data_IF_222006443938
#
_entry.id   IF_222006443938
#
_cell.length_a   1.000
_cell.length_b   1.000
_cell.length_c   1.000
_cell.angle_alpha   90.00
_cell.angle_beta   90.00
_cell.angle_gamma   90.00
#
_symmetry.space_group_name_H-M   'P 1'
#
loop_
_entity.id
_entity.type
_entity.pdbx_description
1 polymer ?
#
# COMPACT_ATOMS: atom_id res chain seq x y z
N UNK A 1 5.26 -4.88 -46.99
CA UNK A 1 4.45 -4.85 -45.96
C UNK A 1 3.53 -6.60 -46.05
N UNK A 2 3.02 -6.36 -44.39
CA UNK A 2 2.33 -6.83 -44.05
C UNK A 2 1.45 -6.16 -43.02
N UNK A 3 0.94 -5.50 -43.09
CA UNK A 3 0.32 -4.29 -42.03
C UNK A 3 -0.56 -4.73 -41.11
N UNK A 4 -1.23 -5.64 -40.66
CA UNK A 4 -2.24 -6.16 -40.14
C UNK A 4 -1.74 -7.26 -39.21
N UNK A 5 -1.56 -6.84 -37.91
CA UNK A 5 -1.41 -8.12 -36.59
C UNK A 5 -2.89 -9.28 -36.87
N UNK A 6 -3.41 -9.66 -37.51
CA UNK A 6 -4.38 -10.42 -37.65
C UNK A 6 -4.30 -11.39 -38.75
N UNK A 7 -3.72 -10.49 -39.62
CA UNK A 7 -2.99 -11.77 -40.81
C UNK A 7 -1.53 -13.03 -40.27
N UNK A 8 -1.01 -12.21 -39.14
CA UNK A 8 0.13 -12.65 -38.36
C UNK A 8 -0.69 -13.83 -37.62
N UNK A 9 -1.33 -13.06 -36.98
CA UNK A 9 -2.12 -14.17 -35.81
C UNK A 9 -2.75 -15.20 -36.62
N UNK A 10 -3.57 -14.95 -37.82
CA UNK A 10 -4.39 -16.54 -38.13
C UNK A 10 -3.51 -17.32 -39.12
N UNK A 11 -2.13 -16.58 -39.37
CA UNK A 11 -1.25 -17.55 -40.43
C UNK A 11 -0.22 -18.73 -39.39
N UNK A 12 -0.03 -17.75 -37.93
CA UNK A 12 0.79 -18.36 -37.32
C UNK A 12 -0.24 -19.94 -36.66
N UNK A 13 -1.57 -19.34 -36.29
CA UNK A 13 -2.50 -20.22 -35.94
C UNK A 13 -2.37 -21.64 -36.93
N UNK A 14 -2.51 -20.96 -38.09
CA UNK A 14 -2.82 -21.97 -39.23
C UNK A 14 -1.12 -23.36 -39.20
N UNK A 15 -0.21 -22.43 -39.43
CA UNK A 15 1.04 -23.17 -39.23
C UNK A 15 1.38 -24.01 -37.76
N UNK A 16 0.58 -23.73 -37.00
CA UNK A 16 0.33 -24.63 -35.24
C UNK A 16 -0.51 -25.54 -35.74
N UNK A 17 -1.60 -25.71 -36.42
CA UNK A 17 -2.95 -26.58 -36.57
C UNK A 17 -1.84 -27.33 -37.68
N UNK A 18 -0.95 -27.00 -38.38
CA UNK A 18 0.06 -28.04 -39.83
C UNK A 18 0.98 -28.65 -38.91
N UNK A 19 1.28 -28.34 -37.52
CA UNK A 19 2.39 -28.72 -36.94
C UNK A 19 3.93 -28.28 -37.51
N UNK A 20 3.94 -27.19 -37.98
CA UNK A 20 4.79 -26.73 -38.77
C UNK A 20 5.92 -25.50 -37.92
N UNK A 21 6.43 -26.19 -36.96
CA UNK A 21 6.67 -25.23 -35.55
C UNK A 21 7.67 -24.48 -35.61
N UNK A 22 9.13 -24.81 -37.20
CA UNK A 22 9.87 -23.95 -37.42
C UNK A 22 9.48 -22.68 -38.36
N UNK A 23 8.33 -22.84 -38.84
CA UNK A 23 7.53 -21.46 -39.38
C UNK A 23 7.24 -20.93 -38.49
N UNK A 24 6.36 -21.49 -37.48
CA UNK A 24 5.48 -20.75 -36.79
C UNK A 24 6.55 -19.87 -35.97
N UNK A 25 7.94 -19.96 -35.52
CA UNK A 25 9.21 -19.65 -34.98
C UNK A 25 9.44 -18.72 -36.41
N UNK A 26 9.60 -18.49 -37.43
CA UNK A 26 10.02 -17.84 -38.09
C UNK A 26 9.25 -16.15 -38.31
N UNK A 27 7.57 -16.90 -37.88
CA UNK A 27 6.68 -15.99 -38.55
C UNK A 27 6.54 -15.08 -37.29
N UNK A 28 7.09 -15.55 -36.03
CA UNK A 28 7.05 -14.69 -34.41
C UNK A 28 8.19 -13.66 -34.62
N UNK A 29 8.88 -14.47 -35.33
CA UNK A 29 10.36 -13.48 -35.34
C UNK A 29 9.95 -12.30 -35.97
N UNK A 30 9.49 -12.46 -37.18
CA UNK A 30 9.16 -11.36 -38.17
C UNK A 30 8.07 -10.54 -37.75
N UNK A 31 6.99 -10.81 -37.33
CA UNK A 31 6.00 -10.30 -36.51
C UNK A 31 6.85 -8.94 -35.40
N UNK A 32 7.49 -9.84 -34.60
CA UNK A 32 8.47 -8.91 -33.53
C UNK A 32 9.79 -8.00 -34.16
N UNK A 33 9.95 -8.30 -35.61
CA UNK A 33 11.01 -7.28 -36.37
C UNK A 33 9.87 -6.21 -36.80
N UNK A 34 9.09 -6.13 -37.49
CA UNK A 34 7.66 -5.17 -37.54
C UNK A 34 7.16 -4.48 -36.03
N UNK A 35 6.82 -4.77 -35.20
CA UNK A 35 6.28 -4.78 -33.85
C UNK A 35 6.54 -5.21 -32.27
N UNK A 36 8.07 -4.89 -32.52
CA UNK A 36 8.80 -5.22 -30.83
C UNK A 36 7.86 -5.23 -29.91
N UNK A 37 6.84 -3.79 -29.62
CA UNK A 37 5.81 -3.03 -28.86
C UNK A 37 5.26 -3.98 -28.08
N UNK A 38 5.03 -4.78 -29.31
CA UNK A 38 3.44 -5.68 -28.85
C UNK A 38 3.56 -6.82 -27.74
N UNK A 39 3.53 -6.95 -26.70
CA UNK A 39 3.89 -7.52 -25.64
C UNK A 39 2.94 -8.97 -25.84
N UNK A 40 1.59 -9.29 -26.17
CA UNK A 40 0.94 -9.86 -26.47
C UNK A 40 1.80 -11.17 -27.44
N UNK A 41 2.18 -10.68 -28.55
CA UNK A 41 3.48 -11.46 -29.32
C UNK A 41 4.28 -12.05 -28.75
N UNK A 42 5.02 -11.20 -28.14
CA UNK A 42 5.95 -11.79 -26.65
C UNK A 42 5.73 -12.95 -26.26
N UNK A 43 4.54 -13.00 -25.48
CA UNK A 43 3.80 -14.20 -24.17
C UNK A 43 3.82 -15.28 -25.05
N UNK A 44 2.94 -15.04 -26.42
CA UNK A 44 2.25 -16.01 -27.00
C UNK A 44 3.73 -17.03 -27.60
N UNK A 45 4.89 -16.45 -28.07
CA UNK A 45 5.80 -17.29 -28.59
C UNK A 45 7.07 -17.84 -27.37
N UNK A 46 6.64 -17.11 -26.46
CA UNK A 46 7.34 -18.17 -25.29
C UNK A 46 6.48 -19.01 -24.62
N UNK A 47 5.69 -19.06 -24.86
CA UNK A 47 4.00 -20.17 -24.66
C UNK A 47 4.44 -20.97 -25.43
N UNK A 48 4.20 -20.70 -26.64
CA UNK A 48 4.77 -21.80 -27.78
C UNK A 48 5.94 -22.78 -27.19
N UNK A 49 6.97 -21.88 -27.45
CA UNK A 49 8.38 -22.74 -26.84
C UNK A 49 7.94 -23.28 -25.85
N UNK A 50 7.03 -23.15 -24.45
CA UNK A 50 7.44 -23.72 -23.77
C UNK A 50 6.35 -25.27 -23.61
N UNK A 51 5.22 -24.87 -24.09
CA UNK A 51 4.44 -25.87 -25.09
C UNK A 51 4.94 -27.00 -25.47
N UNK A 52 6.33 -26.82 -26.55
CA UNK A 52 6.96 -27.55 -26.99
C UNK A 52 7.87 -28.29 -26.14
N UNK A 53 8.51 -27.82 -24.95
CA UNK A 53 9.27 -28.15 -23.90
C UNK A 53 10.43 -27.63 -23.80
N UNK A 54 10.84 -26.32 -24.98
CA UNK A 54 12.16 -25.84 -24.55
C UNK A 54 12.00 -24.67 -24.00
N UNK A 55 11.85 -24.53 -22.84
CA UNK A 55 12.24 -24.10 -21.81
C UNK A 55 13.57 -22.92 -22.01
N UNK A 56 14.18 -23.03 -22.02
CA UNK A 56 15.31 -22.46 -22.20
C UNK A 56 15.28 -21.33 -23.11
N UNK A 57 14.13 -21.48 -24.69
CA UNK A 57 14.42 -20.89 -25.54
C UNK A 57 13.19 -19.79 -25.25
N UNK A 58 11.81 -20.20 -24.22
CA UNK A 58 11.08 -19.28 -23.44
C UNK A 58 11.27 -18.29 -22.94
N UNK A 59 12.38 -18.77 -22.00
CA UNK A 59 13.45 -17.99 -21.44
C UNK A 59 14.05 -16.52 -22.15
N UNK A 60 14.76 -17.31 -23.16
CA UNK A 60 15.69 -15.92 -23.85
C UNK A 60 14.51 -14.98 -24.65
N UNK A 61 13.47 -15.95 -25.30
CA UNK A 61 12.53 -14.72 -25.49
C UNK A 61 12.19 -13.88 -24.39
N UNK A 62 11.49 -14.68 -23.31
CA UNK A 62 11.57 -13.03 -22.14
C UNK A 62 12.11 -12.22 -21.76
N UNK A 63 13.84 -12.86 -21.77
CA UNK A 63 15.03 -11.87 -21.50
C UNK A 63 14.79 -10.54 -22.54
N UNK A 64 14.74 -11.26 -24.07
CA UNK A 64 14.76 -10.20 -25.01
C UNK A 64 13.69 -9.12 -25.12
N UNK A 65 12.48 -9.46 -24.79
CA UNK A 65 11.21 -9.18 -24.40
C UNK A 65 11.30 -7.81 -23.30
N UNK A 66 11.96 -8.48 -22.09
CA UNK A 66 11.78 -7.25 -20.81
C UNK A 66 12.95 -6.26 -21.38
N UNK A 67 13.68 -6.49 -22.34
CA UNK A 67 15.18 -5.42 -22.38
C UNK A 67 14.82 -4.71 -23.83
N UNK A 68 13.60 -5.14 -24.30
CA UNK A 68 12.95 -3.92 -25.23
C UNK A 68 12.99 -2.42 -24.61
N UNK A 69 13.07 -1.03 -24.95
CA UNK A 69 13.11 -0.08 -24.86
C UNK A 69 11.19 0.86 -24.61
N UNK A 70 10.33 0.08 -25.67
CA UNK A 70 9.28 0.55 -25.50
C UNK A 70 8.56 -0.95 -25.84
N UNK A 71 7.12 -1.11 -24.84
CA UNK A 71 6.89 -1.90 -24.77
C UNK A 71 5.08 -1.44 -24.12
N UNK A 72 3.93 -1.64 -24.51
CA UNK A 72 2.81 -1.01 -24.54
C UNK A 72 1.87 -1.65 -23.31
N UNK A 73 2.64 -2.92 -22.94
CA UNK A 73 1.91 -2.98 -21.53
C UNK A 73 2.71 -4.01 -20.82
N UNK A 74 3.97 -3.46 -20.15
CA UNK A 74 4.94 -3.84 -19.60
C UNK A 74 4.74 -4.59 -18.39
N UNK A 75 3.51 -4.36 -17.51
CA UNK A 75 3.32 -5.04 -16.36
C UNK A 75 2.66 -6.31 -17.00
N UNK A 76 1.63 -6.79 -17.89
CA UNK A 76 1.17 -7.62 -18.51
C UNK A 76 2.68 -8.73 -18.47
N UNK A 77 3.59 -7.97 -19.31
CA UNK A 77 4.58 -8.79 -19.91
C UNK A 77 5.42 -9.30 -18.35
N UNK A 78 5.70 -8.73 -17.83
CA UNK A 78 6.89 -9.10 -16.19
C UNK A 78 5.73 -9.93 -15.58
N UNK A 79 4.14 -10.26 -15.42
CA UNK A 79 3.57 -10.70 -14.91
C UNK A 79 3.69 -11.94 -15.48
N UNK A 80 3.66 -12.11 -16.62
CA UNK A 80 3.49 -13.37 -16.98
C UNK A 80 4.65 -14.47 -17.55
N UNK A 81 6.12 -13.46 -17.59
CA UNK A 81 7.57 -14.15 -17.15
C UNK A 81 7.45 -14.75 -15.77
N UNK A 82 7.01 -13.80 -14.93
CA UNK A 82 6.57 -14.40 -13.31
C UNK A 82 6.27 -15.57 -13.17
N UNK A 83 4.98 -15.62 -13.86
CA UNK A 83 4.10 -16.73 -13.97
C UNK A 83 4.78 -18.07 -14.27
N UNK A 84 5.65 -17.90 -15.54
CA UNK A 84 6.40 -19.07 -16.20
C UNK A 84 7.39 -19.26 -15.55
N UNK A 85 7.85 -18.73 -14.42
CA UNK A 85 9.10 -19.43 -13.99
C UNK A 85 8.68 -20.00 -12.32
N UNK A 86 7.57 -19.31 -12.13
CA UNK A 86 6.92 -19.84 -10.97
C UNK A 86 5.90 -21.06 -11.49
N UNK A 87 5.60 -21.44 -12.56
CA UNK A 87 4.88 -22.54 -13.27
C UNK A 87 6.38 -23.76 -12.97
N UNK A 88 7.68 -23.25 -13.55
CA UNK A 88 8.54 -23.66 -13.62
C UNK A 88 9.31 -24.40 -12.42
N UNK A 89 8.85 -23.90 -11.10
CA UNK A 89 9.04 -24.51 -9.44
C UNK A 89 10.28 -23.72 -9.57
N UNK A 90 10.83 -22.41 -10.93
CA UNK A 90 11.83 -22.04 -10.35
C UNK A 90 11.68 -20.81 -9.47
N UNK A 91 11.44 -20.65 -7.92
CA UNK A 91 11.01 -20.02 -6.84
C UNK A 91 12.52 -18.66 -7.03
N UNK A 92 13.35 -18.87 -7.30
CA UNK A 92 14.75 -18.06 -7.24
C UNK A 92 15.14 -17.04 -8.10
N UNK A 93 14.62 -18.13 -9.12
CA UNK A 93 14.54 -16.79 -10.79
C UNK A 93 13.09 -16.18 -10.57
N UNK A 94 12.09 -16.43 -9.91
CA UNK A 94 10.72 -15.58 -9.54
C UNK A 94 11.09 -14.18 -8.81
N UNK A 95 12.18 -14.55 -7.83
CA UNK A 95 12.45 -13.83 -6.75
C UNK A 95 13.53 -12.79 -7.33
N UNK A 96 14.30 -12.94 -8.24
CA UNK A 96 15.00 -12.02 -8.97
C UNK A 96 14.37 -10.89 -10.02
N UNK A 97 13.19 -12.16 -10.38
CA UNK A 97 12.28 -11.03 -11.73
C UNK A 97 11.35 -9.95 -10.42
N UNK A 98 11.62 -10.71 -9.78
CA UNK A 98 10.55 -9.09 -8.40
C UNK A 98 11.15 -8.34 -7.97
N UNK A 99 12.62 -8.46 -8.00
CA UNK A 99 13.54 -7.33 -7.52
C UNK A 99 13.77 -6.11 -8.82
N UNK A 100 13.99 -6.82 -10.08
CA UNK A 100 14.51 -6.17 -10.99
C UNK A 100 13.09 -5.30 -11.49
N UNK A 101 11.74 -6.13 -11.05
CA UNK A 101 10.69 -5.14 -11.25
C UNK A 101 10.41 -3.77 -10.51
N UNK A 102 10.73 -4.42 -9.22
CA UNK A 102 10.66 -3.29 -8.29
C UNK A 102 11.83 -1.84 -8.35
N UNK A 103 12.72 -2.14 -9.08
CA UNK A 103 13.88 -1.41 -9.10
C UNK A 103 13.84 -0.26 -10.54
N UNK A 104 12.58 -0.96 -11.51
CA UNK A 104 12.44 -0.13 -12.54
C UNK A 104 11.03 0.65 -12.37
N UNK A 105 9.98 0.09 -11.27
CA UNK A 105 8.48 0.83 -11.22
C UNK A 105 8.25 1.15 -9.71
N UNK A 106 8.84 0.37 -9.00
CA UNK A 106 8.78 0.94 -7.41
C UNK A 106 7.11 0.70 -7.04
N UNK A 107 6.04 0.17 -7.73
CA UNK A 107 4.75 0.64 -7.91
C UNK A 107 3.93 -0.67 -6.47
N UNK A 108 3.13 -0.04 -5.82
CA UNK A 108 2.34 -0.78 -4.78
C UNK A 108 2.68 -2.22 -5.14
N UNK A 109 1.20 -2.77 -5.86
CA UNK A 109 0.91 -3.52 -6.62
C UNK A 109 2.13 -4.95 -6.96
N UNK A 110 2.97 -4.48 -7.52
CA UNK A 110 4.20 -5.44 -7.27
C UNK A 110 4.83 -5.82 -6.20
N UNK A 111 4.79 -4.86 -4.93
CA UNK A 111 5.09 -5.40 -3.93
C UNK A 111 4.30 -5.90 -3.18
N UNK A 112 2.74 -6.07 -3.20
CA UNK A 112 1.86 -6.74 -2.78
C UNK A 112 1.63 -8.06 -3.19
N UNK A 113 1.79 -7.85 -4.68
CA UNK A 113 2.41 -9.54 -5.20
C UNK A 113 3.22 -10.54 -5.21
N UNK A 114 4.57 -9.72 -4.91
CA UNK A 114 5.97 -10.27 -4.44
C UNK A 114 5.36 -10.95 -2.89
N UNK A 115 4.39 -10.57 -1.98
CA UNK A 115 4.31 -10.91 -0.49
C UNK A 115 3.25 -12.03 -0.81
N UNK A 116 2.49 -11.87 -1.75
CA UNK A 116 1.69 -12.81 -1.90
C UNK A 116 2.37 -14.57 -2.50
N UNK A 117 3.10 -14.10 -3.31
CA UNK A 117 3.88 -15.25 -3.92
C UNK A 117 4.75 -16.17 -2.89
N UNK A 118 5.80 -15.26 -2.08
CA UNK A 118 6.38 -15.85 -1.09
C UNK A 118 5.46 -16.70 -0.13
N UNK A 119 3.99 -16.17 0.02
CA UNK A 119 3.21 -16.77 0.93
C UNK A 119 2.71 -17.97 -0.06
N UNK A 120 2.58 -17.97 -1.09
CA UNK A 120 1.93 -19.53 -1.99
C UNK A 120 3.32 -20.37 -2.72
N UNK A 121 4.43 -19.71 -1.78
CA UNK A 121 5.07 -21.24 -1.75
C UNK A 121 4.87 -22.31 -0.94
N UNK A 122 4.54 -23.06 -1.36
CA UNK A 122 4.51 -24.49 -0.50
C UNK A 122 5.52 -25.02 -0.63
N UNK A 123 6.99 -24.55 -0.03
CA UNK A 123 8.03 -25.88 -0.18
C UNK A 123 7.36 -27.45 0.98
N UNK A 124 8.00 -27.97 0.39
CA UNK A 124 6.90 -29.15 0.94
C UNK A 124 6.37 -29.67 2.28
N UNK A 125 5.35 -29.72 1.94
CA UNK A 125 4.04 -30.48 3.54
C UNK A 125 4.88 -29.99 5.06
N UNK A 126 5.97 -29.33 5.13
CA UNK A 126 7.45 -28.62 6.63
C UNK A 126 6.75 -27.33 7.01
N UNK A 127 6.44 -27.39 8.07
CA UNK A 127 5.41 -26.01 9.08
C UNK A 127 6.18 -25.04 8.97
N UNK A 128 7.93 -25.70 9.50
CA UNK A 128 8.73 -24.70 9.49
C UNK A 128 9.59 -23.46 7.97
N UNK A 129 8.87 -24.07 6.76
CA UNK A 129 9.00 -23.44 5.40
C UNK A 129 7.77 -22.53 5.78
N UNK A 130 6.51 -22.66 6.68
CA UNK A 130 5.29 -21.75 6.32
C UNK A 130 6.08 -20.45 7.45
N UNK A 131 6.66 -20.67 8.34
CA UNK A 131 7.06 -20.02 8.88
C UNK A 131 7.65 -19.17 8.58
N UNK A 132 8.92 -19.40 8.02
CA UNK A 132 9.71 -18.50 7.13
C UNK A 132 9.61 -17.82 5.80
N UNK A 133 7.93 -18.06 5.54
CA UNK A 133 7.70 -17.69 4.35
C UNK A 133 6.54 -16.42 5.00
N UNK A 134 6.27 -16.49 5.86
CA UNK A 134 5.58 -15.35 6.37
C UNK A 134 6.56 -14.29 6.98
N UNK A 135 7.98 -14.49 7.78
CA UNK A 135 8.53 -13.62 8.25
C UNK A 135 9.41 -13.09 6.50
N UNK A 136 9.25 -13.86 5.36
CA UNK A 136 10.06 -13.09 4.65
C UNK A 136 8.58 -11.97 4.01
N UNK A 137 7.74 -12.47 3.31
CA UNK A 137 6.42 -11.70 3.47
C UNK A 137 6.32 -10.22 4.23
N UNK A 138 6.75 -10.10 5.71
CA UNK A 138 6.68 -8.96 6.65
C UNK A 138 7.89 -7.98 5.96
N UNK A 139 9.13 -8.92 5.78
CA UNK A 139 10.33 -8.29 5.41
C UNK A 139 9.77 -7.32 3.77
N UNK A 140 8.77 -7.97 3.23
CA UNK A 140 8.33 -7.36 2.24
C UNK A 140 7.80 -6.35 2.22
N UNK A 141 6.42 -6.12 2.92
CA UNK A 141 5.60 -5.29 3.60
C UNK A 141 6.58 -3.82 4.33
N UNK A 142 7.37 -4.35 5.02
CA UNK A 142 8.23 -3.50 5.82
C UNK A 142 8.89 -2.48 4.98
N UNK A 143 9.81 -2.88 3.63
CA UNK A 143 10.58 -2.28 3.39
C UNK A 143 9.93 -1.84 1.93
N UNK A 144 8.60 -2.12 1.40
CA UNK A 144 7.66 -1.48 0.57
C UNK A 144 7.07 0.00 1.70
N UNK A 145 6.93 -0.18 2.64
CA UNK A 145 6.24 1.07 3.47
C UNK A 145 7.32 1.75 3.92
N UNK A 146 8.36 1.33 4.26
CA UNK A 146 9.37 2.21 3.89
C UNK A 146 9.78 3.32 2.72
N UNK A 147 9.78 2.74 1.40
CA UNK A 147 9.94 2.96 0.52
C UNK A 147 9.00 3.67 -0.04
N UNK A 148 7.89 3.89 -0.55
CA UNK A 148 6.25 4.49 -0.45
C UNK A 148 5.83 5.87 0.83
N UNK A 149 6.93 5.07 1.97
CA UNK A 149 7.16 6.85 2.43
C UNK A 149 8.40 7.65 2.26
N UNK A 150 9.32 7.54 1.82
CA UNK A 150 10.39 8.09 1.20
C UNK A 150 10.24 8.28 -0.42
N UNK A 151 9.51 8.13 -0.79
CA UNK A 151 8.48 8.67 -2.07
C UNK A 151 7.09 9.75 -2.12
N UNK A 152 7.16 9.64 -0.70
CA UNK A 152 5.84 10.20 -0.22
C UNK A 152 4.25 10.11 -1.09
N UNK A 153 4.23 8.90 -1.63
CA UNK A 153 3.53 8.22 -2.30
C UNK A 153 2.12 7.78 -1.12
N UNK A 154 1.42 8.64 -0.19
CA UNK A 154 0.34 8.28 0.62
C UNK A 154 -0.80 7.34 -0.15
N UNK A 155 -1.20 7.51 -0.81
CA UNK A 155 -2.69 6.84 -1.23
C UNK A 155 -2.18 5.16 -1.76
N UNK A 156 -0.41 4.95 -2.29
CA UNK A 156 0.14 3.68 -2.15
C UNK A 156 0.64 3.27 -1.12
N UNK A 157 0.93 3.78 -0.49
CA UNK A 157 1.37 3.54 1.11
C UNK A 157 -0.05 3.11 1.89
N UNK A 158 -1.18 3.69 1.79
CA UNK A 158 -2.60 3.06 2.74
C UNK A 158 -2.55 1.93 1.80
N UNK A 159 -3.12 1.64 0.75
CA UNK A 159 -3.25 0.40 -0.05
C UNK A 159 -2.31 -0.85 0.26
N UNK A 160 -1.07 -0.49 0.57
CA UNK A 160 0.01 -1.10 1.37
C UNK A 160 -0.07 -1.90 2.84
N UNK A 161 -0.36 -0.94 3.53
CA UNK A 161 -0.92 -1.19 4.83
C UNK A 161 -2.44 -1.44 5.31
N UNK A 162 -3.49 -1.87 4.00
CA UNK A 162 -4.72 -2.37 4.09
C UNK A 162 -4.36 -3.86 4.05
N UNK A 163 -3.85 -3.72 2.69
CA UNK A 163 -3.32 -5.29 2.05
C UNK A 163 -2.37 -5.95 3.37
N UNK A 164 -0.93 -5.29 4.38
CA UNK A 164 -0.38 -6.12 5.40
C UNK A 164 -1.10 -6.48 6.38
N UNK A 165 -1.76 -5.50 7.18
CA UNK A 165 -3.12 -5.85 7.22
C UNK A 165 -3.85 -7.00 7.76
N UNK A 166 -4.43 -6.99 5.91
CA UNK A 166 -5.24 -8.39 5.75
C UNK A 166 -4.27 -9.66 5.75
N UNK A 167 -3.28 -9.14 5.58
CA UNK A 167 -2.02 -10.49 5.03
C UNK A 167 -2.02 -10.82 7.05
N UNK A 168 -2.18 -9.82 8.13
CA UNK A 168 -1.50 -10.41 9.39
C UNK A 168 -2.74 -10.84 9.97
N UNK A 169 -4.12 -10.65 9.41
CA UNK A 169 -5.38 -11.03 9.84
C UNK A 169 -5.13 -12.42 9.54
N UNK A 170 -5.07 -13.42 8.53
CA UNK A 170 -4.67 -14.38 7.64
C UNK A 170 -3.54 -15.29 8.20
N UNK A 171 -2.52 -14.88 8.76
CA UNK A 171 -1.42 -14.97 9.92
C UNK A 171 -1.69 -15.33 11.17
N UNK A 172 -2.63 -14.76 11.60
CA UNK A 172 -3.01 -15.45 13.12
C UNK A 172 -2.02 -14.65 14.17
N UNK A 173 -1.48 -13.51 13.52
CA UNK A 173 -0.16 -13.03 14.23
C UNK A 173 -1.03 -11.56 15.03
N UNK A 174 -1.77 -11.77 16.76
CA UNK A 174 -2.10 -10.76 17.13
C UNK A 174 -1.41 -9.04 17.41
N UNK A 175 0.00 -9.79 17.47
CA UNK A 175 1.20 -8.68 17.82
C UNK A 175 1.43 -7.93 17.01
N UNK A 176 2.09 -8.42 15.84
CA UNK A 176 2.36 -7.67 14.79
C UNK A 176 0.97 -6.95 13.88
N UNK A 177 -0.31 -7.78 13.97
CA UNK A 177 -1.55 -7.16 13.36
C UNK A 177 -1.97 -5.80 14.34
N UNK A 178 -1.47 -5.30 15.27
CA UNK A 178 -1.57 -4.62 16.51
C UNK A 178 -0.33 -3.59 15.79
N UNK A 179 0.85 -4.06 15.24
CA UNK A 179 2.08 -2.81 14.97
C UNK A 179 1.70 -2.67 13.45
N UNK A 180 0.75 -2.56 12.49
CA UNK A 180 0.36 -2.54 11.61
C UNK A 180 -0.99 -1.57 11.52
N UNK A 181 -1.86 -1.76 12.73
CA UNK A 181 -2.90 -0.99 12.66
C UNK A 181 -2.45 0.80 13.40
N UNK A 182 -1.21 0.58 14.15
CA UNK A 182 -0.43 1.41 15.08
C UNK A 182 -0.07 2.52 13.63
N UNK A 183 0.20 1.83 12.75
CA UNK A 183 0.84 2.51 11.45
C UNK A 183 0.01 3.31 10.56
N UNK A 184 -1.54 2.93 10.72
CA UNK A 184 -2.57 3.01 9.92
C UNK A 184 -2.81 4.75 9.65
N UNK A 185 -2.99 5.20 8.39
CA UNK A 185 -3.21 6.71 8.38
C UNK A 185 -4.58 7.16 9.11
N UNK A 186 -4.62 8.32 9.15
CA UNK A 186 -5.81 8.60 9.67
C UNK A 186 -6.79 9.80 8.04
N UNK A 187 -7.47 9.35 7.45
CA UNK A 187 -8.16 10.06 6.58
C UNK A 187 -8.30 11.31 7.02
N UNK A 188 -8.32 12.44 6.39
CA UNK A 188 -8.57 13.98 6.68
C UNK A 188 -9.37 15.08 5.56
N UNK A 189 -9.69 15.83 5.84
CA UNK A 189 -10.64 16.84 4.42
C UNK A 189 -9.66 17.94 4.50
N UNK A 190 -8.80 18.27 3.17
CA UNK A 190 -8.23 19.42 3.38
C UNK A 190 -8.59 20.43 2.57
N UNK A 191 -9.01 21.47 2.60
CA UNK A 191 -9.48 22.61 1.51
C UNK A 191 -7.67 22.90 1.27
N UNK A 192 -8.33 23.08 -0.21
CA UNK A 192 -7.07 23.26 -1.56
C UNK A 192 -7.99 24.48 -2.55
N UNK A 193 -6.67 25.14 -2.16
CA UNK A 193 -6.96 25.99 -3.38
C UNK A 193 -6.98 25.67 -4.97
N UNK A 194 -8.02 26.26 -5.60
CA UNK A 194 -8.41 26.01 -7.21
C UNK A 194 -7.60 26.90 -7.58
N UNK A 195 -6.78 26.93 -8.79
CA UNK A 195 -5.89 28.21 -9.60
C UNK A 195 -6.13 27.55 -10.97
N UNK A 196 -6.71 28.35 -11.91
CA UNK A 196 -6.76 28.15 -13.18
C UNK A 196 -5.66 28.48 -14.09
N UNK A 197 -5.80 27.69 -14.79
CA UNK A 197 -4.67 28.13 -16.32
C UNK A 197 -4.06 29.14 -16.45
N UNK A 198 -4.91 30.47 -15.98
CA UNK A 198 -4.56 31.91 -15.72
C UNK A 198 -4.29 32.34 -14.73
N UNK A 199 -3.88 31.35 -13.66
CA UNK A 199 -3.23 31.85 -12.41
C UNK A 199 -4.40 32.70 -11.46
N UNK A 200 -5.72 32.76 -11.73
CA UNK A 200 -6.77 33.26 -10.88
C UNK A 200 -6.98 31.95 -9.58
N UNK A 201 -7.18 32.89 -8.87
CA UNK A 201 -7.82 31.70 -7.55
C UNK A 201 -9.38 31.48 -7.83
N UNK A 202 -9.66 30.09 -8.35
CA UNK A 202 -11.43 30.24 -8.79
C UNK A 202 -12.25 29.24 -7.40
N UNK A 203 -11.23 29.02 -6.33
CA UNK A 203 -12.43 28.74 -5.51
C UNK A 203 -11.29 27.53 -3.89
N UNK A 204 -11.98 27.06 -3.61
CA UNK A 204 -11.14 25.78 -2.68
C UNK A 204 -12.01 24.45 -3.15
N UNK A 205 -11.21 23.52 -3.31
CA UNK A 205 -11.73 22.11 -2.94
C UNK A 205 -11.50 20.98 -2.09
N UNK A 206 -12.28 20.23 -1.58
CA UNK A 206 -11.84 19.62 -0.58
C UNK A 206 -12.11 18.28 -1.07
N UNK A 207 -9.92 18.36 -0.91
CA UNK A 207 -9.51 17.31 -1.38
C UNK A 207 -9.26 16.04 0.14
N UNK A 208 -8.84 14.66 0.18
CA UNK A 208 -9.10 14.30 1.16
C UNK A 208 -7.20 13.61 0.84
N UNK A 209 -6.87 13.66 2.35
CA UNK A 209 -5.32 13.53 2.37
C UNK A 209 -4.99 12.89 3.79
N UNK A 210 -3.91 11.91 3.82
CA UNK A 210 -3.96 11.23 4.94
C UNK A 210 -2.29 11.46 6.09
N UNK A 211 -2.78 11.43 6.89
CA UNK A 211 -1.64 11.80 8.15
C UNK A 211 -1.59 10.06 8.49
N UNK A 212 -0.05 9.74 8.43
CA UNK A 212 0.37 8.65 9.15
C UNK A 212 0.64 9.16 10.66
N UNK A 213 0.58 8.23 11.85
CA UNK A 213 1.16 8.74 13.03
C UNK A 213 2.16 8.90 13.18
N UNK A 214 3.32 8.01 12.63
CA UNK A 214 4.72 8.33 12.53
C UNK A 214 5.36 9.17 11.79
N UNK A 215 4.73 10.10 10.80
CA UNK A 215 5.06 11.20 10.23
C UNK A 215 4.67 12.91 11.22
N UNK A 216 3.63 12.09 11.74
CA UNK A 216 3.12 13.67 12.84
C UNK A 216 4.01 13.78 13.56
N UNK A 217 4.60 12.59 14.68
CA UNK A 217 5.60 12.53 15.27
C UNK A 217 6.93 13.62 15.05
N UNK A 218 6.94 13.25 13.94
CA UNK A 218 8.57 13.65 13.16
C UNK A 218 8.39 15.13 12.96
N UNK A 219 7.14 15.80 13.12
CA UNK A 219 7.07 17.54 12.99
C UNK A 219 7.19 17.76 14.09
N UNK A 220 7.63 19.10 14.42
CA UNK A 220 8.20 19.71 15.89
C UNK A 220 6.83 20.34 16.68
N UNK A 221 5.79 21.13 15.55
CA UNK A 221 4.95 21.68 16.33
C UNK A 221 3.92 20.73 16.59
N UNK A 222 3.15 19.71 16.47
CA UNK A 222 2.51 18.92 16.52
C UNK A 222 2.59 18.40 17.72
N UNK A 223 4.14 18.36 18.50
CA UNK A 223 4.34 17.44 19.65
C UNK A 223 3.55 18.41 20.81
N UNK A 224 3.74 19.81 20.48
CA UNK A 224 3.17 20.58 21.81
C UNK A 224 1.48 20.80 21.44
N UNK A 225 1.23 20.34 20.32
CA UNK A 225 -0.26 20.59 20.22
C UNK A 225 -0.95 18.96 20.82
N UNK A 226 -0.33 17.89 20.85
CA UNK A 226 -0.38 16.69 21.05
C UNK A 226 -0.68 16.33 22.70
N UNK A 227 0.34 17.40 23.25
CA UNK A 227 1.36 16.87 24.76
C UNK A 227 -0.06 18.36 25.33
N UNK A 228 -0.94 19.45 24.92
CA UNK A 228 -1.45 19.93 24.83
C UNK A 228 -3.21 19.51 25.33
N UNK A 229 -3.38 18.25 24.13
CA UNK A 229 -4.26 17.60 24.32
C UNK A 229 -4.72 17.06 25.14
N UNK A 230 -3.43 16.22 25.28
CA UNK A 230 -2.76 15.01 26.52
C UNK A 230 -3.48 15.91 28.04
N UNK A 231 -2.52 17.15 28.29
CA UNK A 231 -3.03 18.06 29.31
C UNK A 231 -4.58 18.03 29.77
N UNK A 232 -5.14 18.48 28.16
CA UNK A 232 -6.66 19.07 28.46
C UNK A 232 -7.55 17.76 28.74
N UNK A 233 -6.58 16.68 28.51
CA UNK A 233 -7.49 15.29 28.95
C UNK A 233 -7.18 14.98 30.47
N UNK A 234 -6.55 14.91 30.70
CA UNK A 234 -6.21 14.56 32.05
C UNK A 234 -6.46 15.81 33.03
N UNK A 235 -6.91 17.15 32.45
CA UNK A 235 -7.60 17.87 33.60
C UNK A 235 -9.22 17.42 34.03
N UNK A 236 -9.43 16.91 32.63
CA UNK A 236 -10.98 17.05 32.24
C UNK A 236 -11.23 15.36 33.23
N UNK A 237 -9.99 14.19 33.48
CA UNK A 237 -10.17 13.12 34.14
C UNK A 237 -10.54 13.70 35.32
N UNK A 238 -9.94 14.86 35.90
CA UNK A 238 -9.39 15.29 37.58
C UNK A 238 -10.80 15.55 38.44
N UNK A 239 -11.88 16.16 37.59
CA UNK A 239 -12.63 16.59 38.10
C UNK A 239 -13.62 15.56 38.88
N UNK A 240 -13.21 15.39 39.28
CA UNK A 240 -14.30 14.65 40.54
C UNK A 240 -13.43 15.27 42.35
N UNK A 241 -14.84 16.33 42.58
CA UNK A 241 -14.79 16.68 43.33
C UNK A 241 -14.51 16.00 45.03
N UNK A 242 -13.78 16.33 45.44
CA UNK A 242 -13.78 15.87 47.57
C UNK A 242 -14.72 16.44 47.87
N UNK A 243 -15.60 15.71 49.44
CA UNK A 243 -16.92 16.26 49.30
C UNK A 243 -15.86 17.68 50.65
N UNK A 244 -16.47 18.76 50.38
CA UNK A 244 -16.76 19.38 51.15
C UNK A 244 -16.34 19.63 52.46
N UNK A 245 -15.40 19.54 53.52
CA UNK A 245 -15.47 19.96 55.12
C UNK A 245 -16.44 20.57 56.04
N UNK A 246 -16.83 19.69 56.62
CA UNK A 246 -17.94 19.99 57.48
C UNK A 246 -17.60 21.45 58.47
N UNK A 247 -17.97 22.47 58.53
CA UNK A 247 -17.96 23.64 59.46
C UNK A 247 -18.61 23.84 60.67
N UNK A 248 -17.12 23.61 61.65
CA UNK A 248 -17.67 23.17 63.20
C UNK A 248 -18.08 24.94 63.63
N UNK A 249 -19.33 25.25 64.42
CA UNK A 249 -19.81 26.89 65.09
C UNK A 249 -18.25 27.02 66.06
N UNK A 250 -18.66 28.46 65.85
CA UNK A 250 -18.47 29.42 66.91
C UNK A 250 -19.12 29.95 67.82
N UNK A 251 -18.62 30.11 69.22
CA UNK A 251 -19.68 30.56 69.89
C UNK A 251 -19.40 32.17 69.88
N UNK A 252 -20.98 32.68 70.48
CA UNK A 252 -20.97 34.16 70.58
C UNK A 252 -20.31 35.22 71.43
N UNK A 253 -20.23 36.03 71.57
CA UNK A 253 -19.66 37.05 72.82
C UNK A 253 -21.63 37.80 73.18
N UNK A 254 -21.25 38.05 74.60
CA UNK A 254 -22.44 38.57 75.23
C UNK A 254 -23.08 40.02 75.40
N UNK A 255 -23.69 40.40 75.29
CA UNK A 255 -24.78 41.51 75.82
C UNK A 255 -23.95 42.17 76.37
N UNK A 256 -24.87 44.01 76.21
CA UNK A 256 -25.15 44.79 77.31
C UNK A 256 -26.12 45.61 76.78
N UNK A 257 -26.63 46.49 77.58
CA UNK A 257 -28.81 46.53 77.71
C UNK A 257 -28.93 48.37 76.89
N UNK A 258 -30.18 48.03 77.19
CA UNK A 258 -31.13 48.84 76.77
C UNK A 258 -30.93 50.07 77.43
N UNK A 259 -31.91 51.49 77.17
CA UNK A 259 -33.59 51.53 76.55
C UNK A 259 -34.07 52.42 75.70
N UNK A 260 -34.67 52.83 75.25
CA UNK A 260 -36.22 53.65 75.06
C UNK A 260 -35.90 54.66 73.93
N UNK A 261 -36.47 55.06 73.24
CA UNK A 261 -38.54 55.29 73.18
C UNK A 261 -38.61 55.90 71.61
N UNK A 262 -39.70 55.42 70.79
CA UNK A 262 -40.97 55.89 70.25
C UNK A 262 -41.43 56.19 69.20
N UNK A 263 -42.56 55.50 68.29
CA UNK A 263 -43.15 56.30 68.06
C UNK A 263 -42.81 57.08 66.59
N UNK A 264 -43.30 56.98 64.97
CA UNK A 264 -44.99 57.25 64.80
C UNK A 264 -44.92 57.43 63.08
N UNK A 265 -46.63 56.98 63.20
CA UNK A 265 -46.89 56.51 61.67
C UNK A 265 -47.39 57.73 60.93
N UNK A 266 -47.70 57.58 59.14
CA UNK A 266 -48.41 58.56 58.83
C UNK A 266 -47.65 59.37 57.46
N UNK A 267 -47.96 59.32 56.39
CA UNK A 267 -49.06 59.17 55.72
C UNK A 267 -48.93 58.42 54.16
#
# INVERSE_FOLDING_TARGET
MCPRDKLFRGYIDLEIQLREFERCRMLYEKFLEFGPENCVTWMKFAELENLLGDTDRARAIFELAVQQPRLDMPELLWKAYIDFEVALGETELARQLYERLLERTQHVKVWMSFAKFEMGLSHGDSGQDAELNVRLARRIYERANEMLRQLGDKESRVLLLEAWRDFERDASDSQEMQKVMDKMPRRIKKRQKIVSDNGVEEGWEEVFDYIFPEDELARPNLKLLAAAKMWKTQKDNTVDDPPAPAIASEPEPAVDAAPAETTDSGD
#
